data_IF_457419083450
#
_entry.id   IF_457419083450
#
_cell.length_a   1.000
_cell.length_b   1.000
_cell.length_c   1.000
_cell.angle_alpha   90.00
_cell.angle_beta   90.00
_cell.angle_gamma   90.00
#
_symmetry.space_group_name_H-M   'P 1'
#
loop_
_entity.id
_entity.type
_entity.pdbx_description
1 polymer ?
#
# COMPACT_ATOMS: atom_id res chain seq x y z
N UNK A 1 -37.19 84.76 6.60
CA UNK A 1 -35.94 83.58 5.71
C UNK A 1 -35.17 82.53 6.57
N UNK A 2 -36.32 81.57 5.94
CA UNK A 2 -35.93 80.30 6.20
C UNK A 2 -35.34 79.42 5.44
N UNK A 3 -34.32 78.49 6.08
CA UNK A 3 -33.60 77.65 5.63
C UNK A 3 -33.59 76.66 5.90
N UNK A 4 -34.03 75.74 4.75
CA UNK A 4 -34.80 74.30 4.57
C UNK A 4 -33.71 73.29 5.17
N UNK A 5 -33.34 72.46 6.09
CA UNK A 5 -32.16 71.71 6.02
C UNK A 5 -32.39 70.12 5.06
N UNK A 6 -32.06 69.68 4.67
CA UNK A 6 -32.28 68.41 3.59
C UNK A 6 -31.51 67.24 4.55
N UNK A 7 -32.25 66.40 4.81
CA UNK A 7 -31.36 65.34 5.75
C UNK A 7 -31.61 63.96 4.62
N UNK A 8 -30.21 64.04 4.27
CA UNK A 8 -29.54 63.02 3.17
C UNK A 8 -29.84 61.74 4.10
N UNK A 9 -31.19 60.22 3.96
CA UNK A 9 -30.66 59.58 4.30
C UNK A 9 -29.97 58.02 3.54
N UNK A 10 -28.75 58.13 3.75
CA UNK A 10 -28.13 56.64 3.59
C UNK A 10 -28.42 55.57 3.58
N UNK A 11 -29.23 54.65 2.63
CA UNK A 11 -29.59 53.65 2.81
C UNK A 11 -28.83 52.45 2.39
N UNK A 12 -27.59 51.96 3.59
CA UNK A 12 -26.85 51.34 3.13
C UNK A 12 -27.58 49.21 3.23
N UNK A 13 -27.33 49.28 1.42
CA UNK A 13 -27.86 47.63 1.43
C UNK A 13 -26.55 46.36 1.60
N UNK A 14 -26.73 46.27 2.71
CA UNK A 14 -26.11 44.50 2.75
C UNK A 14 -26.80 44.00 1.69
N UNK A 15 -25.95 43.72 1.01
CA UNK A 15 -26.35 42.54 -0.01
C UNK A 15 -25.12 41.17 0.51
N UNK A 16 -26.54 40.63 1.54
CA UNK A 16 -25.95 39.12 1.81
C UNK A 16 -25.55 38.39 0.42
N UNK A 17 -24.79 38.21 0.03
CA UNK A 17 -24.25 37.43 -1.05
C UNK A 17 -24.45 36.07 -0.61
N UNK A 18 -24.48 35.25 -1.56
CA UNK A 18 -24.85 33.55 -0.89
C UNK A 18 -23.25 33.14 -0.18
N UNK A 19 -23.00 32.70 0.57
CA UNK A 19 -21.63 32.49 1.62
C UNK A 19 -21.89 31.00 0.64
N UNK A 20 -21.04 30.68 0.01
CA UNK A 20 -20.89 29.58 -0.43
C UNK A 20 -19.67 29.18 0.41
N UNK A 21 -20.05 28.39 1.40
CA UNK A 21 -19.45 27.06 2.59
C UNK A 21 -18.73 26.32 1.07
N UNK A 22 -17.50 26.97 1.19
CA UNK A 22 -16.65 25.97 0.47
C UNK A 22 -15.90 25.24 1.52
N UNK A 23 -16.46 24.41 1.83
CA UNK A 23 -16.33 22.98 2.47
C UNK A 23 -14.91 22.98 2.42
N UNK A 24 -13.78 23.58 3.12
CA UNK A 24 -12.49 22.93 2.98
C UNK A 24 -12.33 21.74 3.07
N UNK A 25 -11.52 21.02 2.18
CA UNK A 25 -11.33 19.93 2.22
C UNK A 25 -10.02 19.58 3.25
N UNK A 26 -10.37 17.92 4.18
CA UNK A 26 -9.84 18.00 4.98
C UNK A 26 -8.14 17.66 4.69
N UNK A 27 -7.23 17.84 4.56
CA UNK A 27 -5.87 17.50 4.18
C UNK A 27 -5.58 15.80 5.54
N UNK A 28 -5.02 14.60 4.35
CA UNK A 28 -4.66 13.47 4.88
C UNK A 28 -3.36 12.97 4.28
N UNK A 29 -2.34 12.58 5.00
CA UNK A 29 -1.21 12.13 4.68
C UNK A 29 -1.34 10.93 4.69
N UNK A 30 -0.93 10.34 3.81
CA UNK A 30 -1.10 8.55 3.20
C UNK A 30 0.53 8.03 2.53
N UNK A 31 0.85 7.37 3.56
CA UNK A 31 2.34 6.43 2.87
C UNK A 31 1.64 5.39 1.72
N UNK A 32 3.24 5.16 1.26
CA UNK A 32 2.86 3.98 0.39
C UNK A 32 4.25 3.28 0.89
N UNK A 33 5.00 2.11 0.45
CA UNK A 33 6.25 1.62 0.60
C UNK A 33 6.81 0.77 -0.12
N UNK A 34 5.62 0.47 -1.60
CA UNK A 34 6.25 -0.21 -2.74
C UNK A 34 5.65 0.58 -4.12
N UNK A 35 6.09 0.45 -5.33
CA UNK A 35 5.49 0.91 -6.47
C UNK A 35 4.76 -0.60 -6.68
N UNK A 36 3.71 -0.54 -6.93
CA UNK A 36 3.07 -2.03 -7.40
C UNK A 36 1.29 -1.80 -7.82
N UNK A 37 1.11 -2.90 -8.77
CA UNK A 37 -0.27 -2.64 -9.39
C UNK A 37 -1.20 -2.20 -7.40
N UNK A 38 -0.93 -3.05 -6.46
CA UNK A 38 -1.85 -2.84 -5.37
C UNK A 38 -1.73 -1.84 -4.37
N UNK A 39 -0.77 -1.12 -4.25
CA UNK A 39 -0.50 -0.22 -4.31
C UNK A 39 -1.42 1.47 -5.15
N UNK A 40 -1.62 1.26 -5.97
CA UNK A 40 -1.88 1.69 -6.74
C UNK A 40 -3.48 2.40 -6.72
N UNK A 41 -4.22 1.82 -6.05
CA UNK A 41 -5.73 2.14 -5.56
C UNK A 41 -5.49 3.91 -5.10
N UNK A 42 -4.93 4.36 -4.01
CA UNK A 42 -5.10 5.42 -3.61
C UNK A 42 -4.03 6.45 -4.97
N UNK A 43 -3.82 6.15 -5.87
CA UNK A 43 -3.37 6.66 -7.23
C UNK A 43 -4.74 6.75 -8.09
N UNK A 44 -5.27 5.83 -7.87
CA UNK A 44 -7.06 5.26 -8.95
C UNK A 44 -7.78 6.48 -8.02
N UNK A 45 -7.87 6.53 -6.82
CA UNK A 45 -8.86 7.01 -6.10
C UNK A 45 -8.73 8.97 -6.36
N UNK A 46 -6.90 9.48 -6.27
CA UNK A 46 -6.70 10.67 -6.83
C UNK A 46 -7.40 11.04 -7.93
N UNK A 47 -6.73 10.52 -9.21
CA UNK A 47 -7.45 11.20 -10.75
C UNK A 47 -8.70 11.02 -10.96
N UNK A 48 -9.59 10.23 -10.52
CA UNK A 48 -10.69 9.73 -10.22
C UNK A 48 -12.26 11.17 -9.28
N UNK A 49 -10.44 11.86 -8.59
CA UNK A 49 -11.23 13.26 -7.56
C UNK A 49 -12.16 12.07 -6.26
N UNK A 50 -11.85 11.37 -6.32
CA UNK A 50 -12.72 10.28 -5.32
C UNK A 50 -12.66 10.95 -3.78
N UNK A 51 -11.53 11.44 -3.62
CA UNK A 51 -11.19 11.80 -2.24
C UNK A 51 -11.63 13.26 -2.04
N UNK A 52 -11.50 14.29 -3.04
CA UNK A 52 -12.75 15.41 -2.71
C UNK A 52 -14.61 15.01 -2.78
N UNK A 53 -15.00 13.81 -3.91
CA UNK A 53 -15.91 14.02 -3.42
C UNK A 53 -16.04 13.71 -2.05
N UNK A 54 -15.65 12.92 -1.30
CA UNK A 54 -15.69 13.03 0.26
C UNK A 54 -14.62 13.94 1.29
N UNK A 55 -14.45 15.21 0.83
CA UNK A 55 -14.44 16.36 1.77
C UNK A 55 -12.67 15.94 1.79
N UNK A 56 -11.66 15.19 1.00
CA UNK A 56 -10.30 14.50 1.56
C UNK A 56 -9.27 15.94 0.74
N UNK A 57 -8.28 15.88 0.47
CA UNK A 57 -7.35 16.52 -0.02
C UNK A 57 -5.67 15.53 0.61
N UNK A 58 -6.11 14.89 -0.29
CA UNK A 58 -4.59 13.67 0.22
C UNK A 58 -3.17 14.28 -0.38
N UNK A 59 -1.91 13.87 0.33
CA UNK A 59 -1.25 13.83 0.55
C UNK A 59 -0.30 12.46 0.27
N UNK A 60 -0.31 12.05 -0.66
CA UNK A 60 0.19 11.10 -1.19
C UNK A 60 1.90 10.57 -1.31
N UNK A 61 2.53 9.99 -0.35
CA UNK A 61 4.18 10.01 -0.41
C UNK A 61 4.52 8.72 -0.44
N UNK A 62 5.67 8.75 -1.21
CA UNK A 62 6.45 7.16 -1.54
C UNK A 62 7.35 7.07 -0.53
N UNK A 63 7.49 6.24 0.58
CA UNK A 63 8.53 5.95 1.44
C UNK A 63 8.98 4.83 1.25
N UNK A 64 10.40 4.69 0.60
CA UNK A 64 10.70 3.36 0.20
C UNK A 64 10.77 2.68 2.08
N UNK A 65 10.05 1.03 1.40
CA UNK A 65 10.67 -0.16 2.42
C UNK A 65 9.49 0.24 3.74
N UNK A 66 8.95 -0.42 4.31
CA UNK A 66 7.56 -0.69 4.95
C UNK A 66 8.17 -0.28 6.90
N UNK A 67 9.47 -0.55 7.24
CA UNK A 67 10.01 0.08 8.05
C UNK A 67 10.17 1.64 8.81
N UNK A 68 10.40 2.22 7.64
CA UNK A 68 10.34 3.51 7.22
C UNK A 68 9.27 4.53 7.36
N UNK A 69 7.72 3.62 6.84
CA UNK A 69 7.04 4.36 6.84
C UNK A 69 6.33 4.02 8.42
N UNK A 70 6.46 3.08 8.86
CA UNK A 70 6.08 3.17 10.23
C UNK A 70 6.77 3.61 10.90
N UNK A 71 7.53 4.36 10.96
CA UNK A 71 8.11 5.33 12.07
C UNK A 71 7.54 6.60 11.36
N UNK A 72 7.24 6.63 9.77
CA UNK A 72 6.59 7.76 9.78
C UNK A 72 5.31 8.08 10.55
N UNK A 73 4.33 6.84 10.49
CA UNK A 73 3.39 6.77 11.31
C UNK A 73 2.99 7.08 12.78
N UNK A 74 4.28 6.27 13.21
CA UNK A 74 4.59 6.37 14.98
C UNK A 74 4.45 8.14 15.14
N UNK A 75 5.50 8.64 13.90
CA UNK A 75 6.10 9.96 14.53
C UNK A 75 4.75 10.85 14.43
N UNK A 76 3.79 10.59 13.77
CA UNK A 76 2.58 10.99 13.48
C UNK A 76 2.68 12.27 12.13
N UNK A 77 3.81 11.92 11.43
CA UNK A 77 4.15 12.02 10.00
C UNK A 77 3.05 11.98 8.49
N UNK A 78 2.27 10.45 8.84
CA UNK A 78 1.75 10.16 8.35
C UNK A 78 0.35 9.58 9.49
N UNK A 79 -0.58 9.98 8.82
CA UNK A 79 -2.39 9.22 9.61
C UNK A 79 -2.75 7.67 8.69
N UNK A 80 -2.24 7.45 7.93
CA UNK A 80 -2.46 6.06 6.92
C UNK A 80 -1.50 6.07 6.04
N UNK A 81 -0.92 4.53 5.56
CA UNK A 81 -0.06 3.86 4.74
C UNK A 81 -0.40 2.50 4.40
N UNK A 82 0.17 2.33 3.34
CA UNK A 82 -0.25 0.74 2.43
C UNK A 82 1.18 -0.10 2.83
N UNK A 83 1.14 -0.89 3.39
CA UNK A 83 2.03 -1.60 3.59
C UNK A 83 1.59 -3.37 3.49
N UNK A 84 3.00 -3.88 3.56
CA UNK A 84 2.37 -5.56 4.40
C UNK A 84 2.85 -5.51 5.41
N UNK A 85 1.75 -7.16 6.57
CA UNK A 85 1.90 -7.29 7.48
C UNK A 85 2.91 -7.06 8.87
N UNK A 86 3.93 -7.52 7.84
CA UNK A 86 5.51 -7.55 8.54
C UNK A 86 5.87 -6.65 9.53
N UNK A 87 6.08 -5.57 9.07
CA UNK A 87 6.66 -4.03 9.39
C UNK A 87 5.93 -3.48 10.54
N UNK A 88 4.44 -3.62 10.23
CA UNK A 88 3.60 -3.64 11.47
C UNK A 88 3.35 -4.50 12.23
N UNK A 89 3.64 -5.74 11.99
CA UNK A 89 4.54 -7.06 13.22
C UNK A 89 5.04 -6.43 14.49
N UNK A 90 6.44 -6.44 13.16
CA UNK A 90 7.70 -6.10 13.99
C UNK A 90 7.54 -4.84 15.08
N UNK A 91 6.64 -3.79 14.70
CA UNK A 91 7.02 -2.15 15.16
C UNK A 91 6.12 -2.60 16.73
N UNK A 92 4.88 -3.56 16.23
CA UNK A 92 4.02 -3.76 17.59
C UNK A 92 4.77 -4.96 18.79
N UNK A 93 5.91 -5.66 18.19
CA UNK A 93 6.43 -6.42 19.18
C UNK A 93 6.99 -5.64 19.64
N UNK A 94 7.22 -4.29 19.19
CA UNK A 94 7.99 -3.53 20.10
C UNK A 94 7.38 -2.21 20.82
N UNK A 95 6.26 -2.42 20.70
CA UNK A 95 5.17 -1.73 21.97
C UNK A 95 4.43 -0.60 20.88
N UNK A 96 4.77 -0.48 19.26
CA UNK A 96 3.84 0.34 18.71
C UNK A 96 2.35 -0.35 18.93
N UNK A 97 1.18 0.63 18.47
CA UNK A 97 -0.15 0.23 18.27
C UNK A 97 -0.55 0.22 17.04
N UNK A 98 -0.14 -0.32 16.11
CA UNK A 98 -0.06 -0.44 14.69
C UNK A 98 -1.58 -1.71 14.49
N UNK A 99 -2.82 -0.73 13.59
CA UNK A 99 -3.74 -1.34 13.39
C UNK A 99 -3.97 -1.33 11.92
N UNK A 100 -4.13 -2.73 11.04
CA UNK A 100 -4.66 -2.99 10.12
C UNK A 100 -6.34 -3.00 9.24
N UNK A 101 -6.47 -2.05 8.85
CA UNK A 101 -7.99 -1.83 7.95
C UNK A 101 -8.38 -2.20 7.07
N UNK A 102 -7.53 -2.77 6.47
CA UNK A 102 -8.44 -3.19 4.96
C UNK A 102 -6.73 -4.20 4.48
N UNK A 103 -7.04 -5.13 3.40
CA UNK A 103 -5.89 -5.95 2.77
C UNK A 103 -6.84 -6.15 1.39
N UNK A 104 -5.59 -5.84 0.67
CA UNK A 104 -5.60 -6.00 -0.61
C UNK A 104 -5.52 -7.60 -1.81
N UNK A 105 -4.35 -7.85 -0.75
CA UNK A 105 -3.88 -9.25 -0.99
C UNK A 105 -3.44 -10.23 0.05
N UNK A 106 -4.08 -11.44 0.17
CA UNK A 106 -3.82 -12.41 1.04
C UNK A 106 -2.82 -13.31 1.37
N UNK A 107 -1.72 -13.30 -0.32
CA UNK A 107 -0.64 -14.13 -0.43
C UNK A 107 0.64 -12.97 -0.71
N UNK A 108 1.69 -13.91 -0.21
CA UNK A 108 3.01 -13.17 -0.89
C UNK A 108 3.11 -12.69 -2.35
N UNK A 109 3.42 -11.62 -2.96
CA UNK A 109 3.39 -11.71 -4.44
C UNK A 109 4.87 -10.95 -4.76
N UNK A 110 5.81 -11.44 -4.51
CA UNK A 110 7.25 -11.40 -4.96
C UNK A 110 7.54 -12.42 -5.98
N UNK A 111 8.37 -11.76 -7.15
CA UNK A 111 9.47 -12.26 -7.66
C UNK A 111 10.22 -12.65 -7.48
N UNK A 112 11.13 -13.25 -7.14
CA UNK A 112 12.57 -13.42 -6.80
C UNK A 112 13.62 -13.16 -8.23
N UNK A 113 13.96 -11.93 -8.72
CA UNK A 113 14.81 -11.76 -10.10
C UNK A 113 15.97 -11.87 -9.47
N UNK A 114 16.71 -12.49 -10.60
CA UNK A 114 18.24 -12.87 -10.31
C UNK A 114 18.74 -12.17 -12.10
N UNK A 115 20.44 -12.36 -11.75
CA UNK A 115 20.86 -12.01 -13.51
C UNK A 115 20.52 -13.45 -14.13
N UNK A 116 20.42 -12.62 -15.29
CA UNK A 116 20.95 -14.12 -16.66
C UNK A 116 21.14 -15.63 -16.25
N UNK A 117 22.79 -16.00 -15.32
CA UNK A 117 22.98 -16.42 -15.22
C UNK A 117 22.61 -17.83 -13.89
N UNK A 118 21.85 -16.80 -13.15
CA UNK A 118 21.40 -17.54 -11.66
C UNK A 118 20.02 -18.18 -12.67
N UNK A 119 19.58 -19.58 -12.80
CA UNK A 119 18.34 -20.23 -13.14
C UNK A 119 18.04 -21.44 -12.03
N UNK A 120 18.88 -21.55 -10.95
CA UNK A 120 18.77 -22.74 -10.27
C UNK A 120 18.91 -21.77 -8.76
N UNK A 121 18.25 -22.25 -7.60
CA UNK A 121 18.04 -21.32 -6.52
C UNK A 121 19.57 -22.54 -5.84
N UNK A 122 20.31 -23.49 -6.36
CA UNK A 122 21.53 -23.89 -5.66
C UNK A 122 22.73 -22.41 -6.45
N UNK A 123 22.47 -21.73 -7.15
CA UNK A 123 23.00 -21.34 -7.74
C UNK A 123 23.00 -19.51 -7.16
N UNK A 124 22.14 -19.44 -5.83
CA UNK A 124 22.09 -18.20 -5.00
C UNK A 124 23.40 -18.44 -3.87
N UNK A 125 23.80 -19.03 -3.60
CA UNK A 125 24.83 -19.29 -2.85
C UNK A 125 25.92 -18.41 -2.63
N UNK A 126 26.16 -17.81 -1.92
CA UNK A 126 27.30 -16.69 -1.94
C UNK A 126 27.06 -15.37 -2.91
N UNK A 127 25.52 -15.46 -3.10
CA UNK A 127 24.72 -14.00 -4.26
C UNK A 127 24.47 -12.80 -3.01
N UNK A 128 24.50 -11.88 -3.63
CA UNK A 128 24.68 -10.76 -3.10
C UNK A 128 22.91 -10.42 -3.07
N UNK A 129 21.76 -10.37 -2.68
CA UNK A 129 20.55 -10.23 -2.77
C UNK A 129 20.56 -8.85 -2.31
N UNK A 130 19.62 -7.71 -2.94
CA UNK A 130 19.03 -6.33 -2.84
C UNK A 130 17.98 -6.29 -1.89
N UNK A 131 17.33 -5.67 -1.09
CA UNK A 131 16.19 -5.43 -0.27
C UNK A 131 15.95 -3.93 -0.04
N UNK A 132 15.06 -3.16 0.31
CA UNK A 132 14.79 -1.94 0.67
C UNK A 132 15.58 -1.29 1.93
N UNK A 133 15.20 -2.61 3.32
CA UNK A 133 15.60 -1.98 4.08
C UNK A 133 15.53 -3.57 4.67
N UNK A 134 16.22 -3.68 6.15
CA UNK A 134 16.27 -4.76 6.76
C UNK A 134 14.61 -4.31 7.74
N UNK A 135 13.49 -5.03 8.06
CA UNK A 135 12.48 -5.08 8.59
C UNK A 135 11.76 -4.75 7.63
N UNK A 136 12.00 -4.64 6.52
CA UNK A 136 10.87 -4.41 5.32
C UNK A 136 10.10 -5.77 4.70
N UNK A 137 9.06 -4.94 4.26
CA UNK A 137 8.68 -6.06 3.34
C UNK A 137 8.94 -6.68 2.32
N UNK A 138 10.07 -5.72 1.71
CA UNK A 138 11.15 -7.05 0.72
C UNK A 138 12.46 -8.04 1.63
N UNK A 139 12.67 -7.35 2.47
CA UNK A 139 13.48 -8.54 3.74
C UNK A 139 12.93 -9.75 4.19
N UNK A 140 11.51 -9.29 4.40
CA UNK A 140 10.56 -10.97 4.48
C UNK A 140 10.23 -11.51 3.61
N UNK A 141 9.85 -11.10 2.69
CA UNK A 141 9.28 -11.75 1.44
C UNK A 141 10.58 -12.15 0.38
N UNK A 142 11.98 -11.79 0.63
CA UNK A 142 13.17 -12.77 0.14
C UNK A 142 13.64 -13.97 1.09
N UNK A 143 13.67 -13.48 2.04
CA UNK A 143 13.86 -14.74 3.72
C UNK A 143 12.87 -15.72 3.07
N UNK A 144 11.71 -15.77 3.11
CA UNK A 144 10.73 -16.76 3.37
C UNK A 144 10.60 -17.46 1.60
N UNK A 145 11.14 -16.34 0.58
CA UNK A 145 11.15 -17.17 -0.60
C UNK A 145 12.73 -17.97 -0.64
N UNK A 146 13.52 -17.47 -0.11
CA UNK A 146 14.97 -18.31 0.22
C UNK A 146 14.78 -19.53 0.50
N UNK A 147 14.66 -19.97 2.23
CA UNK A 147 13.60 -20.75 3.16
C UNK A 147 12.70 -21.83 1.78
N UNK A 148 11.94 -21.07 1.26
CA UNK A 148 11.43 -22.44 0.36
C UNK A 148 11.87 -22.81 -0.89
N UNK A 149 12.96 -22.37 -1.07
CA UNK A 149 13.64 -22.59 -2.19
C UNK A 149 14.92 -23.33 -1.38
N UNK A 150 15.01 -24.08 -0.17
CA UNK A 150 15.90 -24.90 0.56
C UNK A 150 16.78 -23.84 1.39
N UNK A 151 17.56 -22.85 0.98
CA UNK A 151 18.20 -21.98 1.49
C UNK A 151 17.99 -21.32 2.61
N UNK A 152 19.36 -21.10 3.44
CA UNK A 152 19.43 -20.35 4.46
C UNK A 152 19.76 -18.98 4.36
N UNK A 153 18.78 -17.79 4.64
CA UNK A 153 18.87 -16.79 4.49
C UNK A 153 20.13 -15.86 5.11
N UNK A 154 20.67 -16.58 5.97
CA UNK A 154 21.75 -16.08 7.39
C UNK A 154 22.59 -16.47 6.79
N UNK A 155 23.07 -17.84 5.94
CA UNK A 155 24.55 -18.57 5.72
C UNK A 155 24.58 -18.63 4.40
N UNK A 156 23.61 -18.81 3.76
CA UNK A 156 23.94 -19.19 2.16
C UNK A 156 23.80 -18.06 1.02
N UNK A 157 23.28 -16.51 1.35
CA UNK A 157 23.54 -15.08 1.12
C UNK A 157 23.65 -14.17 1.65
N UNK A 158 24.18 -13.09 1.14
CA UNK A 158 24.47 -12.14 1.37
C UNK A 158 23.32 -10.93 1.43
N UNK A 159 22.58 -10.71 2.00
CA UNK A 159 21.37 -9.37 2.06
C UNK A 159 22.13 -8.11 2.40
N UNK A 160 21.69 -7.19 1.61
CA UNK A 160 21.96 -5.72 1.16
C UNK A 160 21.02 -4.85 1.21
N UNK A 161 21.19 -3.58 1.91
CA UNK A 161 20.54 -2.21 1.61
C UNK A 161 20.42 -1.90 0.61
N UNK A 162 19.59 -1.64 -0.56
CA UNK A 162 19.75 -1.10 -1.45
C UNK A 162 18.63 0.11 -2.04
N UNK A 163 17.35 0.48 -1.46
CA UNK A 163 16.54 1.25 -1.67
C UNK A 163 15.29 0.50 -2.17
N UNK A 164 14.23 1.48 -3.04
CA UNK A 164 13.20 0.91 -3.35
C UNK A 164 13.36 0.07 -4.65
N UNK A 165 11.91 -0.18 -5.57
CA UNK A 165 12.40 -1.02 -6.34
C UNK A 165 12.64 -0.53 -7.74
N UNK A 166 12.69 0.52 -7.84
CA UNK A 166 14.01 1.22 -9.13
C UNK A 166 15.36 1.33 -8.89
N UNK A 167 15.50 1.63 -7.90
CA UNK A 167 16.91 1.16 -7.50
C UNK A 167 17.70 0.02 -7.72
N UNK A 168 16.38 -1.15 -6.91
CA UNK A 168 17.42 -2.45 -6.68
C UNK A 168 16.91 -2.77 -8.41
N UNK A 169 16.13 -2.53 -9.05
CA UNK A 169 16.48 -2.77 -10.20
C UNK A 169 17.76 -2.28 -11.33
N UNK A 170 17.81 -0.63 -11.12
CA UNK A 170 19.36 -0.36 -11.60
C UNK A 170 20.26 -1.31 -10.84
N UNK A 171 20.45 -1.53 -9.43
CA UNK A 171 21.70 -2.34 -9.11
C UNK A 171 21.64 -3.92 -9.58
N UNK A 172 20.54 -4.18 -10.12
CA UNK A 172 20.85 -5.79 -10.73
C UNK A 172 21.03 -5.56 -11.94
N UNK A 173 20.58 -4.61 -12.50
CA UNK A 173 21.19 -4.39 -13.66
C UNK A 173 22.50 -3.75 -14.01
N UNK A 174 22.58 -3.49 -13.43
CA UNK A 174 24.62 -2.88 -13.44
C UNK A 174 25.39 -4.43 -12.74
N UNK A 175 24.66 -5.05 -11.89
CA UNK A 175 25.48 -6.16 -11.41
C UNK A 175 26.19 -5.66 -10.06
N UNK A 176 25.60 -4.92 -9.49
CA UNK A 176 25.91 -4.77 -8.37
C UNK A 176 25.58 -5.63 -7.08
N UNK A 177 24.17 -5.95 -7.43
CA UNK A 177 23.42 -7.28 -6.71
C UNK A 177 22.99 -8.56 -7.46
N UNK A 178 23.06 -9.95 -7.10
CA UNK A 178 22.52 -10.81 -8.26
C UNK A 178 21.28 -11.03 -8.29
N UNK A 179 20.40 -10.65 -7.38
CA UNK A 179 19.14 -10.66 -7.18
C UNK A 179 18.38 -9.63 -6.49
N UNK A 180 17.21 -9.97 -6.55
CA UNK A 180 16.15 -8.92 -5.64
C UNK A 180 14.77 -9.74 -5.69
N UNK A 181 14.14 -9.25 -5.00
CA UNK A 181 12.64 -9.52 -4.96
C UNK A 181 11.86 -8.09 -5.85
N UNK A 182 11.07 -8.11 -6.27
CA UNK A 182 10.17 -7.01 -7.14
C UNK A 182 8.73 -7.61 -6.93
N UNK A 183 7.66 -6.88 -6.83
CA UNK A 183 6.10 -6.78 -7.42
C UNK A 183 5.90 -6.48 -8.96
N UNK A 184 4.67 -7.13 -9.30
CA UNK A 184 4.30 -6.72 -10.78
C UNK A 184 4.10 -5.09 -10.81
N UNK A 185 4.44 -4.06 -11.79
CA UNK A 185 5.32 -4.84 -13.05
C UNK A 185 5.81 -4.80 -13.04
N UNK A 186 7.22 -4.77 -12.12
CA UNK A 186 8.39 -4.75 -12.39
C UNK A 186 9.30 -6.05 -12.42
N UNK A 187 8.76 -7.32 -11.69
CA UNK A 187 8.81 -8.71 -12.34
C UNK A 187 8.71 -8.85 -14.09
N UNK A 188 7.67 -8.07 -14.62
CA UNK A 188 7.47 -8.59 -15.82
C UNK A 188 8.52 -7.49 -16.84
N UNK A 189 8.46 -6.67 -16.73
CA UNK A 189 9.78 -5.43 -16.52
C UNK A 189 10.98 -6.08 -17.18
N UNK A 190 11.88 -6.84 -15.54
CA UNK A 190 12.76 -7.69 -15.80
C UNK A 190 12.86 -8.78 -16.90
N UNK A 191 11.76 -9.58 -17.02
CA UNK A 191 12.48 -10.34 -18.05
C UNK A 191 12.23 -9.96 -19.38
N UNK A 192 11.75 -8.82 -19.93
CA UNK A 192 12.09 -7.99 -20.88
C UNK A 192 13.45 -7.75 -20.52
N UNK A 193 13.75 -7.27 -20.02
CA UNK A 193 15.34 -6.78 -19.78
C UNK A 193 16.29 -8.26 -20.06
N UNK A 194 15.84 -9.21 -20.03
CA UNK A 194 16.32 -10.59 -20.13
C UNK A 194 17.38 -10.96 -18.86
N UNK A 195 16.92 -10.34 -17.34
CA UNK A 195 16.74 -10.76 -16.28
C UNK A 195 16.12 -12.17 -16.22
N UNK A 196 16.64 -12.90 -15.04
CA UNK A 196 15.49 -14.42 -15.03
C UNK A 196 15.05 -14.29 -13.53
N UNK A 197 13.08 -14.51 -14.05
CA UNK A 197 12.74 -15.11 -12.89
C UNK A 197 12.73 -16.10 -11.99
N UNK A 198 13.28 -16.40 -11.19
CA UNK A 198 13.87 -17.51 -10.49
C UNK A 198 12.90 -17.85 -9.29
N UNK A 199 11.63 -17.50 -8.79
CA UNK A 199 10.87 -17.86 -8.57
C UNK A 199 9.58 -16.64 -8.11
N UNK A 200 8.20 -17.25 -8.27
CA UNK A 200 7.30 -16.18 -8.13
C UNK A 200 6.50 -17.12 -6.76
N UNK A 201 6.83 -16.22 -5.74
CA UNK A 201 5.37 -16.64 -4.35
C UNK A 201 4.11 -16.76 -4.19
N UNK A 202 3.42 -16.06 -5.63
CA UNK A 202 2.27 -15.91 -5.71
C UNK A 202 1.86 -17.46 -6.35
N UNK A 203 2.46 -17.76 -7.04
CA UNK A 203 2.21 -19.41 -7.55
C UNK A 203 2.67 -20.42 -6.61
N UNK A 204 3.66 -19.87 -5.51
CA UNK A 204 3.90 -20.67 -4.03
C UNK A 204 2.58 -20.84 -3.56
N UNK A 205 1.71 -20.08 -3.49
CA UNK A 205 0.36 -20.41 -2.74
C UNK A 205 0.93 -19.93 -1.17
N UNK A 206 1.69 -18.71 -1.23
CA UNK A 206 2.40 -18.70 0.40
C UNK A 206 1.43 -17.26 0.97
N UNK A 207 0.48 -18.18 1.86
CA UNK A 207 -0.19 -17.29 3.06
C UNK A 207 0.38 -15.95 3.44
N UNK A 208 0.32 -14.84 2.99
CA UNK A 208 0.92 -13.70 3.53
C UNK A 208 -0.19 -12.34 4.10
N UNK A 209 0.17 -11.24 4.54
CA UNK A 209 -0.64 -10.24 4.76
C UNK A 209 -0.01 -9.02 3.69
N UNK A 210 -0.44 -9.15 2.32
CA UNK A 210 0.10 -8.13 1.39
C UNK A 210 -0.79 -7.07 1.26
N UNK A 211 0.07 -6.19 1.21
CA UNK A 211 -0.74 -4.45 0.93
C UNK A 211 -2.37 -4.34 1.68
N UNK A 212 -2.00 -4.09 2.99
CA UNK A 212 -2.91 -3.93 3.72
C UNK A 212 -2.56 -1.97 3.94
N UNK A 213 -4.03 -1.66 4.11
CA UNK A 213 -4.38 -0.24 4.45
C UNK A 213 -4.14 -0.20 6.22
N UNK A 214 -3.42 0.59 6.63
CA UNK A 214 -2.95 0.65 8.30
C UNK A 214 -3.19 2.26 8.89
N UNK A 215 -3.11 2.01 9.94
CA UNK A 215 -2.76 3.48 11.04
C UNK A 215 -2.45 2.73 12.63
N UNK A 216 -1.91 3.70 12.81
CA UNK A 216 -2.10 3.69 14.75
C UNK A 216 -3.38 3.52 14.94
N UNK A 217 -3.53 2.80 15.80
CA UNK A 217 -5.34 2.84 16.63
C UNK A 217 -5.70 4.52 17.04
N UNK A 218 -4.45 4.53 18.10
CA UNK A 218 -5.06 6.30 18.49
C UNK A 218 -5.38 7.07 17.15
N UNK A 219 -4.90 6.80 16.18
CA UNK A 219 -5.66 8.34 14.76
C UNK A 219 -6.50 7.94 14.40
N UNK A 220 -6.70 6.34 14.11
CA UNK A 220 -7.64 5.69 13.51
C UNK A 220 -8.78 5.96 14.44
N UNK A 221 -8.98 5.95 15.56
CA UNK A 221 -10.16 6.64 16.91
C UNK A 221 -10.62 7.75 16.83
N UNK A 222 -9.12 8.49 16.65
CA UNK A 222 -9.64 10.11 16.91
C UNK A 222 -10.01 10.76 15.49
N UNK A 223 -9.35 10.25 14.16
CA UNK A 223 -9.85 10.45 13.56
C UNK A 223 -11.11 9.96 12.39
N UNK A 224 -12.10 9.68 13.01
CA UNK A 224 -12.75 7.53 12.49
C UNK A 224 -13.40 8.32 11.13
N UNK A 225 -14.33 9.77 11.22
CA UNK A 225 -14.86 10.17 10.33
C UNK A 225 -13.98 10.51 8.72
N UNK A 226 -12.35 10.81 9.03
CA UNK A 226 -11.79 10.83 8.02
C UNK A 226 -11.00 9.27 8.07
N UNK A 227 -10.87 8.25 8.42
CA UNK A 227 -10.98 6.97 7.85
C UNK A 227 -11.83 6.38 7.49
N UNK A 228 -12.92 6.83 7.55
CA UNK A 228 -14.33 6.31 6.85
C UNK A 228 -14.40 7.45 5.38
N UNK A 229 -14.24 8.11 5.37
CA UNK A 229 -14.12 9.08 4.19
C UNK A 229 -12.81 8.79 3.16
N UNK A 230 -12.22 7.98 3.45
CA UNK A 230 -10.75 7.78 3.09
C UNK A 230 -11.19 6.54 2.76
N UNK A 231 -12.02 5.38 2.98
CA UNK A 231 -12.24 4.38 3.19
C UNK A 231 -13.27 4.02 1.90
N UNK A 232 -14.44 5.03 1.99
CA UNK A 232 -15.05 5.28 0.65
C UNK A 232 -14.28 5.40 -0.29
N UNK A 233 -13.46 6.79 -0.27
CA UNK A 233 -12.80 6.91 -1.50
C UNK A 233 -12.12 5.37 -2.55
N UNK A 234 -11.72 4.52 -1.56
CA UNK A 234 -11.07 3.44 -1.44
C UNK A 234 -11.97 2.37 -1.90
N UNK A 235 -12.76 2.32 -1.32
CA UNK A 235 -13.87 0.93 -2.13
C UNK A 235 -14.00 1.60 -3.32
N UNK A 236 -14.61 2.77 -3.81
CA UNK A 236 -14.75 3.31 -5.16
C UNK A 236 -13.61 2.99 -6.28
N UNK A 237 -12.17 3.10 -5.31
CA UNK A 237 -11.24 3.09 -6.53
C UNK A 237 -11.06 1.39 -6.77
N UNK A 238 -11.43 0.50 -5.54
CA UNK A 238 -11.56 -0.59 -6.07
C UNK A 238 -12.61 -1.44 -7.00
N UNK A 239 -13.66 -0.53 -6.94
CA UNK A 239 -14.79 -0.75 -8.00
C UNK A 239 -14.51 -0.44 -9.61
N UNK A 240 -13.82 0.97 -9.39
CA UNK A 240 -12.92 1.61 -11.10
C UNK A 240 -12.08 0.67 -11.35
N UNK A 241 -11.22 0.12 -10.24
CA UNK A 241 -10.10 -0.95 -11.09
C UNK A 241 -10.99 -2.06 -11.47
N UNK A 242 -11.91 -2.72 -10.94
CA UNK A 242 -12.45 -4.01 -11.62
C UNK A 242 -13.34 -3.79 -12.80
N UNK A 243 -14.42 -2.21 -12.43
CA UNK A 243 -15.19 -2.47 -13.94
C UNK A 243 -14.87 -1.06 -15.22
N UNK A 244 -13.43 -0.80 -14.42
CA UNK A 244 -12.84 0.05 -16.00
C UNK A 244 -11.05 0.25 -16.36
N UNK A 245 -11.58 -0.97 -16.71
CA UNK A 245 -9.91 -1.07 -17.04
C UNK A 245 -8.78 -0.36 -17.87
N UNK A 246 -9.80 0.06 -19.16
CA UNK A 246 -8.61 1.16 -19.95
C UNK A 246 -8.20 2.53 -19.00
N UNK A 247 -8.88 2.82 -17.83
CA UNK A 247 -8.78 4.24 -17.20
C UNK A 247 -7.86 3.34 -15.96
N UNK A 248 -7.87 2.16 -15.49
CA UNK A 248 -7.26 1.55 -14.31
C UNK A 248 -6.35 1.46 -15.10
N UNK A 249 -5.37 1.06 -15.85
CA UNK A 249 -4.31 0.97 -16.84
C UNK A 249 -3.66 1.71 -16.85
N UNK A 250 -4.28 3.20 -17.62
CA UNK A 250 -3.40 4.35 -17.62
C UNK A 250 -2.90 5.06 -16.37
N UNK A 251 -4.01 4.60 -14.91
CA UNK A 251 -3.44 5.51 -13.85
C UNK A 251 -2.38 4.42 -13.10
N UNK A 252 -2.31 2.82 -13.36
CA UNK A 252 -1.36 2.38 -12.80
C UNK A 252 -0.43 2.99 -13.90
N UNK A 253 0.05 2.69 -14.90
CA UNK A 253 1.28 3.11 -15.69
C UNK A 253 2.11 4.80 -15.35
N UNK A 254 0.84 5.49 -15.11
CA UNK A 254 1.53 6.58 -14.43
C UNK A 254 2.19 6.63 -13.09
N UNK A 255 0.99 5.79 -12.08
CA UNK A 255 2.17 5.20 -10.72
C UNK A 255 3.04 4.80 -10.92
N UNK A 256 3.05 3.49 -11.68
CA UNK A 256 4.47 2.43 -11.89
C UNK A 256 5.80 3.79 -12.52
N UNK A 257 5.15 4.47 -13.28
CA UNK A 257 6.10 5.19 -14.16
C UNK A 257 6.80 4.14 -15.26
N UNK A 258 5.59 2.70 -15.60
CA UNK A 258 5.89 2.05 -16.68
C UNK A 258 5.32 2.59 -17.82
N UNK A 259 6.11 2.57 -18.95
CA UNK A 259 5.46 3.13 -19.83
C UNK A 259 5.30 2.41 -21.03
N UNK A 260 5.43 0.70 -21.00
CA UNK A 260 4.67 -0.20 -21.84
C UNK A 260 3.60 -0.50 -20.65
N UNK A 261 2.75 -0.31 -21.93
CA UNK A 261 1.22 -0.48 -21.27
C UNK A 261 1.20 -2.05 -20.94
N UNK A 262 1.48 -2.94 -22.08
CA UNK A 262 1.08 -4.34 -22.11
C UNK A 262 2.19 -4.85 -20.93
N UNK A 263 2.99 -4.28 -19.98
CA UNK A 263 3.77 -4.88 -18.80
C UNK A 263 2.71 -3.93 -17.79
N UNK A 264 2.04 -3.02 -17.97
CA UNK A 264 0.86 -2.52 -16.85
C UNK A 264 -0.58 -3.50 -17.38
N UNK A 265 -0.62 -3.98 -18.50
CA UNK A 265 -1.77 -5.05 -18.49
C UNK A 265 -1.92 -6.29 -18.13
N UNK A 266 -0.67 -6.94 -18.12
CA UNK A 266 0.05 -7.98 -17.50
C UNK A 266 -0.31 -8.20 -15.80
N UNK A 267 0.06 -7.10 -15.18
CA UNK A 267 -0.13 -6.64 -13.97
C UNK A 267 -1.16 -6.62 -13.53
N UNK A 268 -1.89 -5.75 -14.47
CA UNK A 268 -3.33 -5.48 -13.99
C UNK A 268 -4.20 -6.91 -14.02
N UNK A 269 -4.33 -7.59 -15.32
CA UNK A 269 -4.98 -9.28 -14.97
C UNK A 269 -4.60 -9.61 -14.04
N UNK A 270 -3.21 -9.67 -13.75
CA UNK A 270 -2.74 -10.86 -13.09
C UNK A 270 -3.28 -10.32 -11.73
N UNK A 271 -4.04 -9.17 -10.73
CA UNK A 271 -4.33 -8.58 -10.06
C UNK A 271 -5.85 -8.50 -9.42
N UNK A 272 -6.58 -7.97 -10.62
CA UNK A 272 -7.97 -7.74 -10.45
C UNK A 272 -8.67 -8.21 -9.78
N UNK A 273 -8.57 -9.52 -10.11
CA UNK A 273 -9.31 -10.81 -9.50
C UNK A 273 -8.99 -11.06 -7.83
N UNK A 274 -7.94 -10.86 -7.60
CA UNK A 274 -7.21 -10.90 -6.42
C UNK A 274 -7.84 -10.11 -5.17
N UNK A 275 -8.27 -9.03 -5.77
CA UNK A 275 -8.63 -7.52 -5.08
C UNK A 275 -10.11 -8.16 -4.55
N UNK A 276 -10.18 -8.17 -3.19
CA UNK A 276 -11.80 -8.41 -2.95
C UNK A 276 -12.09 -7.12 -2.94
N UNK A 277 -13.85 -7.16 -3.56
CA UNK A 277 -14.59 -5.89 -3.57
C UNK A 277 -14.68 -5.10 -2.20
N UNK A 278 -14.73 -5.79 -1.22
CA UNK A 278 -14.10 -5.73 0.59
C UNK A 278 -13.32 -5.95 0.66
N UNK A 279 -11.87 -5.34 1.11
CA UNK A 279 -10.77 -6.19 1.20
C UNK A 279 -10.18 -6.18 2.95
N UNK A 280 -11.76 -6.84 3.30
CA UNK A 280 -11.26 -7.40 4.92
C UNK A 280 -9.93 -7.99 5.23
N UNK A 281 -9.34 -7.04 6.34
CA UNK A 281 -8.25 -7.94 6.82
C UNK A 281 -8.82 -9.43 7.41
N UNK A 282 -7.55 -10.09 6.84
CA UNK A 282 -7.78 -11.47 6.65
C UNK A 282 -6.90 -11.78 7.70
N UNK A 283 -7.56 -12.75 8.86
CA UNK A 283 -6.82 -13.37 10.52
C UNK A 283 -5.85 -14.53 10.25
N UNK A 284 -6.02 -15.21 8.80
CA UNK A 284 -5.39 -16.26 8.86
C UNK A 284 -4.04 -15.76 7.71
N UNK A 285 -4.10 -14.67 6.74
CA UNK A 285 -2.96 -13.93 6.73
C UNK A 285 -2.26 -13.23 7.41
N UNK A 286 -2.51 -12.75 8.52
CA UNK A 286 -1.89 -12.11 9.44
C UNK A 286 -1.29 -13.25 10.49
N UNK A 287 -2.10 -14.29 10.49
CA UNK A 287 -1.43 -15.35 11.71
C UNK A 287 -0.02 -15.76 11.01
N UNK A 288 -0.10 -16.15 9.37
CA UNK A 288 0.93 -16.72 8.65
C UNK A 288 2.25 -15.67 8.58
N UNK A 289 2.05 -14.31 8.79
CA UNK A 289 2.77 -13.25 9.28
C UNK A 289 3.59 -13.47 10.56
N UNK A 290 2.56 -13.36 11.85
CA UNK A 290 3.01 -13.49 13.31
C UNK A 290 4.03 -14.80 13.29
N UNK A 291 3.29 -15.90 12.15
CA UNK A 291 3.78 -17.29 12.89
C UNK A 291 5.35 -17.42 12.17
N UNK A 292 6.01 -16.54 11.06
CA UNK A 292 6.82 -16.75 10.27
C UNK A 292 8.01 -15.74 11.20
N UNK A 293 7.16 -14.71 11.73
CA UNK A 293 8.18 -14.16 12.82
C UNK A 293 8.48 -14.55 13.86
N UNK A 294 7.73 -15.61 14.65
CA UNK A 294 8.45 -16.22 15.84
C UNK A 294 9.18 -17.26 15.18
N UNK A 295 9.84 -17.85 14.18
CA UNK A 295 10.93 -18.50 13.84
C UNK A 295 11.80 -17.46 14.79
N UNK A 296 12.02 -16.13 14.34
CA UNK A 296 13.81 -15.21 14.47
C UNK A 296 13.39 -14.51 15.46
N UNK A 297 12.25 -14.44 16.07
CA UNK A 297 11.56 -13.11 17.14
C UNK A 297 10.58 -14.08 17.89
N UNK A 298 11.32 -14.75 19.37
CA UNK A 298 10.65 -15.15 20.94
C UNK A 298 9.11 -14.65 21.15
N UNK A 299 9.29 -13.25 20.79
CA UNK A 299 7.69 -12.14 21.40
C UNK A 299 7.08 -12.57 20.73
N UNK A 300 7.15 -13.28 19.07
CA UNK A 300 5.81 -12.82 18.15
C UNK A 300 5.02 -14.54 18.46
N UNK A 301 5.94 -15.29 19.51
CA UNK A 301 5.20 -16.42 19.84
C UNK A 301 4.10 -16.33 20.78
N UNK A 302 3.48 -15.13 21.60
CA UNK A 302 3.02 -14.67 22.54
C UNK A 302 1.68 -13.97 22.37
N UNK A 303 1.63 -13.26 20.52
CA UNK A 303 1.05 -12.49 20.31
C UNK A 303 -0.37 -13.33 19.48
N UNK A 304 -1.56 -12.55 20.20
CA UNK A 304 -2.67 -12.58 19.16
C UNK A 304 -2.96 -12.00 18.47
N UNK A 305 -2.83 -12.44 16.73
CA UNK A 305 -3.01 -12.16 15.25
C UNK A 305 -3.92 -11.00 15.31
N UNK A 306 -5.43 -11.79 15.97
CA UNK A 306 -6.46 -11.11 16.14
C UNK A 306 -6.34 -9.05 16.28
N UNK A 307 -4.86 -8.85 17.72
CA UNK A 307 -5.24 -7.85 18.16
C UNK A 307 -4.60 -6.83 16.95
N UNK A 308 -3.76 -6.97 16.10
CA UNK A 308 -3.11 -6.25 14.83
C UNK A 308 -3.84 -5.99 13.18
N UNK A 309 -5.20 -6.53 13.58
CA UNK A 309 -6.90 -5.92 13.02
C UNK A 309 -7.51 -5.90 13.07
N UNK A 310 -8.42 -4.66 12.15
CA UNK A 310 -9.53 -4.38 12.84
C UNK A 310 -10.52 -4.43 11.62
N UNK A 311 -11.86 -4.90 11.61
CA UNK A 311 -12.99 -5.05 10.59
C UNK A 311 -14.04 -3.79 10.90
N UNK A 312 -13.67 -3.53 11.58
CA UNK A 312 -15.10 -2.42 12.32
C UNK A 312 -14.99 -1.41 11.02
N UNK A 313 -13.99 -0.92 10.64
CA UNK A 313 -14.24 0.60 9.55
C UNK A 313 -15.03 -0.31 8.39
N UNK A 314 -15.01 -1.09 7.87
CA UNK A 314 -15.27 -1.63 7.07
C UNK A 314 -16.83 -2.11 6.88
N UNK A 315 -17.19 -2.79 8.27
CA UNK A 315 -18.65 -3.18 8.67
C UNK A 315 -19.25 -1.89 9.20
N UNK A 316 -18.70 -1.23 9.53
CA UNK A 316 -19.47 0.01 9.64
C UNK A 316 -19.85 0.48 8.41
N UNK A 317 -19.12 0.54 7.52
CA UNK A 317 -19.48 1.38 6.22
C UNK A 317 -20.50 -0.12 4.84
N UNK A 318 -20.44 -1.10 5.18
CA UNK A 318 -21.33 -2.41 4.99
C UNK A 318 -22.64 -2.12 5.69
N UNK A 319 -22.83 -1.86 7.34
CA UNK A 319 -23.75 -1.69 7.75
C UNK A 319 -24.54 -0.16 7.43
N UNK A 320 -23.99 1.06 7.38
CA UNK A 320 -24.59 1.88 6.52
C UNK A 320 -25.61 1.43 4.72
N UNK A 321 -24.62 0.73 4.43
CA UNK A 321 -25.49 0.09 3.46
C UNK A 321 -24.66 0.68 2.25
N UNK A 322 -23.25 1.60 2.25
CA UNK A 322 -22.21 2.14 1.38
C UNK A 322 -22.12 0.88 0.45
N UNK A 323 -21.46 -0.30 0.93
CA UNK A 323 -20.99 -1.17 0.36
C UNK A 323 -22.20 -1.61 -0.70
N UNK A 324 -23.37 -2.15 -0.41
CA UNK A 324 -24.30 -2.17 -1.05
C UNK A 324 -24.51 -1.60 -2.03
N UNK A 325 -24.53 -0.11 -2.00
CA UNK A 325 -25.17 0.98 -2.73
C UNK A 325 -24.12 1.09 -4.04
N UNK A 326 -22.90 1.29 -3.54
CA UNK A 326 -21.40 0.86 -4.27
C UNK A 326 -21.90 -0.27 -5.45
N UNK A 327 -21.97 -1.66 -5.50
CA UNK A 327 -22.04 -3.10 -5.71
C UNK A 327 -23.69 -2.78 -6.54
N UNK A 328 -24.13 -2.40 -6.17
CA UNK A 328 -25.54 -2.51 -7.37
C UNK A 328 -25.87 -1.68 -8.47
N UNK A 329 -25.13 -0.59 -8.74
CA UNK A 329 -25.08 0.46 -9.94
C UNK A 329 -23.92 -0.10 -10.55
#
# INVERSE_FOLDING_TARGET
>A
MVMKKAVLALVVILSLGPICDGYSQEQIRVGYGAVSIQSGLVWIAKLKGLFAKYGLSPEIVYIPGGSTNIQALISGNLELTQLTGAPGVAANLEGADIVYIALNLDKLNYQLVTRPEIKRAEQLKGAKLGISRFGSSADFGLRVILKRLGLDPAKDVTILQIGGEPERAAALKTGNIDGTVMNAPFGAEAEKQKLNVLADSLKMGIPFFNTGLLGSRRILEQRERKVLNFLRAYLEAIKILKTDREFSIKALSQFTRVKDLKVVEEGYDYFKDEIQAVPYPSLEAMQAVVMQMAETNPKAKRVDARSYISNRYLKQLEDEGFVKRLWDK
#
